data_IF_709093487272
#
_entry.id   IF_709093487272
#
_cell.length_a   1.000
_cell.length_b   1.000
_cell.length_c   1.000
_cell.angle_alpha   90.00
_cell.angle_beta   90.00
_cell.angle_gamma   90.00
#
_symmetry.space_group_name_H-M   'P 1'
#
loop_
_entity.id
_entity.type
_entity.pdbx_description
1 polymer ?
#
# COMPACT_ATOMS: atom_id res chain seq x y z
N UNK A 1 -10.37 -65.56 -14.48
CA UNK A 1 -9.66 -64.69 -14.33
C UNK A 1 -9.50 -63.46 -14.87
N UNK A 2 -9.36 -63.78 -16.57
CA UNK A 2 -9.45 -62.17 -17.57
C UNK A 2 -10.76 -61.10 -17.03
N UNK A 3 -12.06 -61.86 -16.59
CA UNK A 3 -12.90 -61.13 -16.50
C UNK A 3 -13.16 -60.43 -15.66
N UNK A 4 -12.71 -60.26 -14.24
CA UNK A 4 -12.37 -59.64 -13.17
C UNK A 4 -11.47 -58.34 -13.15
N UNK A 5 -10.34 -58.64 -14.42
CA UNK A 5 -9.31 -57.44 -14.83
C UNK A 5 -10.37 -56.61 -15.78
N UNK A 6 -11.19 -56.87 -16.58
CA UNK A 6 -11.60 -55.96 -17.58
C UNK A 6 -12.85 -54.93 -16.44
N UNK A 7 -13.25 -55.66 -15.77
CA UNK A 7 -14.03 -54.79 -14.76
C UNK A 7 -13.39 -54.09 -13.95
N UNK A 8 -12.00 -54.13 -13.30
CA UNK A 8 -11.62 -53.26 -12.52
C UNK A 8 -10.76 -52.24 -13.39
N UNK A 9 -10.79 -52.43 -14.63
CA UNK A 9 -9.59 -51.40 -15.92
C UNK A 9 -11.54 -50.35 -15.97
N UNK A 10 -12.46 -50.89 -16.43
CA UNK A 10 -13.95 -50.17 -16.45
C UNK A 10 -13.85 -49.01 -14.91
N UNK A 11 -13.58 -49.92 -14.02
CA UNK A 11 -14.10 -48.86 -12.50
C UNK A 11 -13.00 -48.11 -12.72
N UNK A 12 -11.55 -48.27 -12.63
CA UNK A 12 -10.39 -47.55 -12.93
C UNK A 12 -10.73 -46.32 -14.21
N UNK A 13 -10.81 -46.21 -15.03
CA UNK A 13 -11.59 -45.04 -16.09
C UNK A 13 -12.70 -44.49 -15.86
N UNK A 14 -13.39 -45.47 -15.11
CA UNK A 14 -14.76 -44.29 -14.49
C UNK A 14 -14.14 -43.28 -13.36
N UNK A 15 -13.50 -44.03 -12.30
CA UNK A 15 -12.38 -42.95 -11.49
C UNK A 15 -12.11 -41.88 -11.88
N UNK A 16 -11.07 -42.33 -13.10
CA UNK A 16 -9.86 -41.27 -13.63
C UNK A 16 -11.46 -40.08 -14.12
N UNK A 17 -11.81 -40.38 -15.15
CA UNK A 17 -13.11 -39.47 -15.95
C UNK A 17 -13.58 -38.84 -15.02
N UNK A 18 -13.99 -39.49 -14.08
CA UNK A 18 -15.02 -38.52 -12.68
C UNK A 18 -14.13 -37.57 -11.94
N UNK A 19 -13.02 -38.36 -11.49
CA UNK A 19 -11.70 -37.11 -10.71
C UNK A 19 -11.23 -36.10 -11.57
N UNK A 20 -11.37 -36.42 -13.32
CA UNK A 20 -11.36 -34.90 -13.87
C UNK A 20 -11.86 -33.76 -14.26
N UNK A 21 -13.66 -34.82 -13.95
CA UNK A 21 -14.50 -33.38 -13.90
C UNK A 21 -14.75 -32.88 -12.70
N UNK A 22 -14.20 -33.47 -11.69
CA UNK A 22 -13.99 -32.47 -10.00
C UNK A 22 -13.18 -31.73 -10.35
N UNK A 23 -11.64 -32.13 -11.05
CA UNK A 23 -10.70 -30.78 -11.16
C UNK A 23 -11.50 -29.83 -11.70
N UNK A 24 -11.77 -30.29 -13.25
CA UNK A 24 -12.80 -29.11 -13.84
C UNK A 24 -13.67 -28.16 -12.54
N UNK A 25 -14.54 -28.92 -12.01
CA UNK A 25 -15.36 -27.99 -10.88
C UNK A 25 -14.86 -27.08 -9.90
N UNK A 26 -13.27 -27.53 -9.70
CA UNK A 26 -12.55 -26.78 -8.60
C UNK A 26 -13.15 -25.58 -9.10
N UNK A 27 -14.24 -24.36 -8.72
CA UNK A 27 -13.95 -23.24 -8.93
C UNK A 27 -13.52 -22.53 -9.69
N UNK A 28 -13.59 -22.30 -10.91
CA UNK A 28 -14.00 -21.00 -11.69
C UNK A 28 -14.94 -20.56 -10.86
N UNK A 29 -14.99 -20.03 -10.24
CA UNK A 29 -16.02 -19.06 -9.32
C UNK A 29 -15.05 -17.56 -10.02
N UNK A 30 -15.54 -17.33 -11.38
CA UNK A 30 -15.24 -16.31 -11.47
C UNK A 30 -15.99 -14.94 -10.68
N UNK A 31 -15.26 -14.84 -9.18
CA UNK A 31 -15.44 -13.78 -8.89
C UNK A 31 -15.21 -13.08 -9.56
N UNK A 32 -15.89 -11.55 -9.62
CA UNK A 32 -15.98 -10.47 -10.42
C UNK A 32 -14.44 -9.88 -10.59
N UNK A 33 -13.36 -10.72 -11.52
CA UNK A 33 -12.36 -10.11 -11.56
C UNK A 33 -11.86 -8.55 -11.51
N UNK A 34 -11.25 -8.18 -10.64
CA UNK A 34 -11.40 -6.72 -9.95
C UNK A 34 -10.16 -6.31 -11.27
N UNK A 35 -11.47 -5.43 -11.72
CA UNK A 35 -11.09 -4.34 -13.23
C UNK A 35 -10.73 -3.39 -12.39
N UNK A 36 -9.04 -3.61 -13.20
CA UNK A 36 -7.88 -2.54 -13.16
C UNK A 36 -7.85 -1.29 -14.04
N UNK A 37 -8.14 -0.36 -13.95
CA UNK A 37 -8.31 1.19 -15.09
C UNK A 37 -6.94 1.05 -15.19
N UNK A 38 -6.02 0.71 -16.76
CA UNK A 38 -4.85 0.65 -16.71
C UNK A 38 -4.37 1.70 -17.52
N UNK A 39 -5.24 2.03 -18.19
CA UNK A 39 -5.10 3.01 -19.41
C UNK A 39 -5.57 4.42 -19.39
N UNK A 40 -6.25 4.62 -18.15
CA UNK A 40 -7.11 5.91 -17.77
C UNK A 40 -6.29 6.93 -17.59
N UNK A 41 -6.20 8.36 -18.04
CA UNK A 41 -5.51 9.30 -17.21
C UNK A 41 -5.63 10.87 -17.77
N UNK A 42 -5.58 11.30 -16.53
CA UNK A 42 -5.62 13.38 -16.55
C UNK A 42 -4.94 13.63 -18.40
N UNK A 43 -5.74 14.11 -18.73
CA UNK A 43 -4.57 14.75 -20.34
C UNK A 43 -5.04 16.52 -20.46
N UNK A 44 -5.76 17.13 -19.37
CA UNK A 44 -6.39 18.37 -19.98
C UNK A 44 -5.31 19.14 -19.59
N UNK A 45 -4.95 20.44 -19.85
CA UNK A 45 -3.49 21.14 -20.08
C UNK A 45 -2.35 20.93 -20.30
N UNK A 46 -1.49 20.98 -19.75
CA UNK A 46 0.21 20.97 -19.82
C UNK A 46 1.02 20.25 -18.43
N UNK A 47 -0.42 19.40 -18.22
CA UNK A 47 0.21 18.62 -16.58
C UNK A 47 -0.73 17.14 -16.48
N UNK A 48 -0.16 15.92 -17.25
CA UNK A 48 -0.54 14.70 -17.70
C UNK A 48 -0.51 13.74 -16.45
N UNK A 49 -1.33 13.03 -15.87
CA UNK A 49 -0.89 12.19 -14.79
C UNK A 49 -2.59 10.90 -15.41
N UNK A 50 -1.49 9.63 -15.15
CA UNK A 50 -2.12 8.40 -14.68
C UNK A 50 -3.03 8.55 -13.63
N UNK A 51 -4.42 8.06 -13.24
CA UNK A 51 -4.97 7.64 -11.92
C UNK A 51 -5.37 6.77 -12.08
N UNK A 52 -5.26 5.82 -11.42
CA UNK A 52 -5.72 4.39 -11.75
C UNK A 52 -6.97 4.51 -10.37
N UNK A 53 -8.30 3.33 -11.28
CA UNK A 53 -8.88 3.06 -10.27
C UNK A 53 -8.83 2.14 -8.77
N UNK A 54 -7.68 1.96 -8.55
CA UNK A 54 -6.99 1.10 -7.44
C UNK A 54 -5.98 1.84 -6.58
N UNK A 55 -5.97 3.00 -6.80
CA UNK A 55 -4.93 3.94 -6.43
C UNK A 55 -3.60 4.11 -6.41
N UNK A 56 -3.60 4.00 -7.62
CA UNK A 56 -1.69 4.15 -8.48
C UNK A 56 -1.91 5.46 -8.97
N UNK A 57 -0.84 6.20 -9.32
CA UNK A 57 -0.24 7.47 -9.53
C UNK A 57 0.54 7.83 -10.97
N UNK A 58 0.15 7.72 -11.97
CA UNK A 58 1.60 7.38 -13.14
C UNK A 58 1.84 5.50 -13.14
N UNK A 59 3.06 5.63 -14.23
CA UNK A 59 2.53 4.03 -14.35
C UNK A 59 3.81 2.98 -14.12
N UNK A 60 4.71 3.45 -13.33
CA UNK A 60 5.87 2.77 -12.64
C UNK A 60 6.25 1.34 -13.36
N UNK A 61 6.70 0.75 -13.00
CA UNK A 61 7.08 -0.66 -13.90
C UNK A 61 5.48 -1.39 -13.87
N UNK A 62 4.33 -0.72 -13.39
CA UNK A 62 2.52 -1.45 -13.17
C UNK A 62 2.03 -2.02 -14.88
N UNK A 63 2.54 -1.14 -16.04
CA UNK A 63 2.14 -0.59 -17.29
C UNK A 63 2.87 -0.78 -18.53
N UNK A 64 2.99 -1.47 -19.07
CA UNK A 64 3.23 -1.42 -20.61
C UNK A 64 2.40 -1.45 -21.84
N UNK A 65 2.78 -0.33 -22.84
CA UNK A 65 3.08 0.86 -22.58
C UNK A 65 3.35 1.75 -21.88
N UNK A 66 4.07 2.64 -20.63
CA UNK A 66 3.78 3.79 -20.22
C UNK A 66 3.04 4.60 -20.66
N UNK A 67 2.30 5.09 -19.63
CA UNK A 67 1.65 6.55 -19.80
C UNK A 67 1.45 7.29 -18.92
N UNK A 68 1.38 8.43 -19.09
CA UNK A 68 1.69 9.55 -18.19
C UNK A 68 1.93 9.42 -17.10
N UNK A 69 3.19 10.01 -16.55
CA UNK A 69 3.56 9.95 -15.07
C UNK A 69 3.71 11.05 -14.33
N UNK A 70 2.92 12.21 -14.45
CA UNK A 70 3.48 13.32 -13.97
C UNK A 70 4.20 14.21 -14.95
N UNK A 71 3.43 13.94 -16.40
CA UNK A 71 4.24 14.35 -17.70
C UNK A 71 4.02 16.27 -17.50
N UNK A 72 5.08 16.59 -17.67
CA UNK A 72 4.99 17.99 -18.36
C UNK A 72 6.64 18.54 -19.49
N UNK A 73 5.72 19.24 -20.31
CA UNK A 73 4.70 19.35 -20.67
C UNK A 73 3.84 18.13 -21.13
N UNK A 74 2.40 18.08 -21.21
CA UNK A 74 1.62 17.04 -21.91
C UNK A 74 1.66 16.67 -23.10
N UNK A 75 2.02 15.73 -23.91
CA UNK A 75 2.79 15.11 -24.74
C UNK A 75 4.07 14.86 -24.97
N UNK A 76 4.86 15.55 -24.14
CA UNK A 76 6.31 15.72 -24.44
C UNK A 76 7.28 14.15 -24.15
N UNK A 77 6.67 12.61 -23.74
CA UNK A 77 7.35 11.71 -23.23
C UNK A 77 8.49 11.88 -21.54
N UNK A 78 8.37 13.32 -21.17
CA UNK A 78 8.71 13.72 -20.23
C UNK A 78 8.39 13.73 -18.98
N UNK A 79 8.46 12.49 -18.03
CA UNK A 79 7.81 12.31 -16.85
C UNK A 79 8.10 12.69 -15.51
N UNK A 80 7.78 13.35 -14.60
CA UNK A 80 8.12 14.10 -13.50
C UNK A 80 8.05 12.85 -12.07
N UNK A 81 6.99 12.21 -12.13
CA UNK A 81 6.78 10.73 -11.38
C UNK A 81 6.54 9.67 -11.99
N UNK A 82 7.74 8.60 -11.10
CA UNK A 82 7.81 7.67 -11.46
C UNK A 82 6.71 6.52 -10.78
N UNK A 83 5.97 6.66 -9.78
CA UNK A 83 5.15 5.84 -9.06
C UNK A 83 4.76 6.31 -8.13
N UNK A 84 3.58 6.66 -8.07
CA UNK A 84 2.81 7.58 -6.70
C UNK A 84 1.31 7.07 -6.48
N UNK A 85 0.93 7.33 -4.63
CA UNK A 85 -0.49 6.78 -4.17
C UNK A 85 -0.74 7.36 -3.03
N UNK A 86 -1.70 7.12 -2.52
CA UNK A 86 -2.30 7.81 -1.57
C UNK A 86 -1.67 7.06 0.10
N UNK A 87 -1.02 7.82 0.83
CA UNK A 87 -0.77 6.86 1.96
C UNK A 87 -1.79 7.59 3.11
N UNK A 88 -2.22 5.92 3.64
CA UNK A 88 -3.67 5.96 4.47
C UNK A 88 -2.42 5.94 6.10
N UNK A 89 -2.45 6.79 7.47
CA UNK A 89 -1.88 6.67 8.43
C UNK A 89 -3.24 6.44 9.54
N UNK A 90 -2.98 5.40 10.33
CA UNK A 90 -4.20 5.00 11.14
C UNK A 90 -3.13 5.27 12.80
N UNK A 91 -3.76 5.22 14.20
CA UNK A 91 -3.43 4.78 14.99
C UNK A 91 -4.00 3.62 16.03
N UNK A 92 -3.26 2.72 16.26
CA UNK A 92 -3.70 1.34 16.79
C UNK A 92 -3.23 1.58 18.71
N UNK A 93 -4.12 1.01 19.42
CA UNK A 93 -3.40 0.71 20.27
C UNK A 93 -3.17 -0.99 20.55
N UNK A 94 -1.90 -1.15 21.00
CA UNK A 94 -1.14 -2.03 20.95
C UNK A 94 -1.50 -3.21 21.72
N UNK A 95 -1.54 -4.44 21.36
CA UNK A 95 -2.15 -5.40 22.07
C UNK A 95 -1.19 -6.30 22.18
N UNK A 96 -1.23 -7.65 23.15
CA UNK A 96 -0.46 -8.85 23.31
C UNK A 96 -1.12 -9.92 22.44
N UNK A 97 -0.71 -11.14 21.97
CA UNK A 97 -1.34 -12.28 21.50
C UNK A 97 -2.46 -12.51 22.20
N UNK A 98 -2.57 -12.22 23.55
CA UNK A 98 -4.01 -12.55 24.20
C UNK A 98 -5.15 -11.53 24.12
N UNK A 99 -5.13 -10.10 23.24
CA UNK A 99 -5.25 -9.48 23.31
C UNK A 99 -5.54 -8.28 24.49
N UNK A 100 -4.81 -8.29 24.85
CA UNK A 100 -4.52 -7.35 26.41
C UNK A 100 -3.69 -5.76 25.83
N UNK A 101 -3.80 -5.15 26.27
CA UNK A 101 -3.03 -3.77 26.19
C UNK A 101 -2.50 -3.58 26.78
N UNK A 102 -1.28 -3.27 26.17
CA UNK A 102 0.13 -2.74 26.41
C UNK A 102 0.53 -1.52 27.08
N UNK A 103 1.05 -1.38 27.86
CA UNK A 103 1.87 0.17 28.20
C UNK A 103 3.25 -0.03 28.36
N UNK A 104 3.88 1.23 27.66
CA UNK A 104 5.31 1.58 28.40
C UNK A 104 5.75 1.33 29.62
N UNK A 105 6.96 0.54 29.92
CA UNK A 105 7.72 1.08 31.24
C UNK A 105 8.21 1.70 31.82
N UNK A 106 8.46 2.89 31.03
CA UNK A 106 9.12 4.36 30.99
C UNK A 106 8.54 4.86 29.95
N UNK A 107 9.03 6.14 30.77
CA UNK A 107 8.45 7.80 29.43
C UNK A 107 8.94 7.35 28.16
N UNK A 108 10.57 6.81 28.04
CA UNK A 108 11.59 7.02 27.27
C UNK A 108 11.94 5.40 27.05
N UNK A 109 11.29 4.55 26.06
CA UNK A 109 11.38 3.08 26.27
C UNK A 109 12.69 3.13 24.76
N UNK A 110 13.79 2.28 25.24
CA UNK A 110 14.47 1.99 24.43
C UNK A 110 14.47 1.03 23.53
N UNK A 111 13.54 0.22 23.40
CA UNK A 111 12.99 -0.72 22.80
C UNK A 111 11.58 -1.01 22.78
N UNK A 112 11.21 -1.38 21.30
CA UNK A 112 9.55 -1.41 20.76
C UNK A 112 9.28 -2.26 21.69
N UNK A 113 10.05 -3.30 22.21
CA UNK A 113 9.40 -4.38 23.10
C UNK A 113 9.44 -4.43 24.90
N UNK A 114 9.72 -2.65 25.18
CA UNK A 114 10.17 -1.96 26.95
C UNK A 114 8.30 -1.98 27.05
N UNK A 115 7.80 -3.16 26.99
CA UNK A 115 6.18 -2.99 26.98
C UNK A 115 5.79 -4.03 27.73
N UNK A 116 4.65 -3.83 28.85
CA UNK A 116 3.89 -5.11 29.83
C UNK A 116 2.17 -4.50 29.53
N UNK A 117 1.69 -6.22 29.68
CA UNK A 117 0.23 -6.01 29.79
C UNK A 117 -0.12 -5.27 30.93
N UNK A 118 -1.35 -5.31 31.35
CA UNK A 118 -2.40 -4.46 32.76
C UNK A 118 -2.35 -5.83 33.87
N UNK A 119 -2.06 -7.71 32.76
CA UNK A 119 -1.83 -8.58 33.85
C UNK A 119 -0.26 -8.59 34.49
N UNK A 120 0.78 -7.83 33.80
CA UNK A 120 2.05 -8.56 34.77
C UNK A 120 2.01 -7.20 35.54
N UNK A 121 2.59 -8.01 36.83
CA UNK A 121 3.00 -7.63 38.10
C UNK A 121 3.51 -6.22 38.52
N UNK A 122 4.43 -5.78 37.24
CA UNK A 122 4.67 -4.65 37.37
C UNK A 122 4.25 -3.59 36.63
N UNK A 123 2.74 -3.86 36.14
CA UNK A 123 1.89 -2.70 36.14
C UNK A 123 1.34 -1.96 37.20
N UNK A 124 1.32 -0.54 36.56
CA UNK A 124 0.68 0.34 37.16
C UNK A 124 -0.33 1.13 36.66
N UNK A 125 -1.40 2.03 37.58
CA UNK A 125 -1.97 2.76 36.43
C UNK A 125 -1.98 4.10 35.66
N UNK A 126 -0.89 3.93 36.04
CA UNK A 126 -0.32 5.46 35.52
C UNK A 126 0.78 5.30 34.21
N UNK A 127 1.09 3.98 33.66
CA UNK A 127 1.71 3.70 32.91
C UNK A 127 0.82 3.94 31.19
N UNK A 128 1.76 4.19 30.43
CA UNK A 128 1.13 4.84 29.55
C UNK A 128 0.74 3.78 27.87
N UNK A 129 -0.11 4.11 27.91
CA UNK A 129 -0.84 2.82 26.67
C UNK A 129 -0.06 3.00 25.82
N UNK A 130 0.42 1.86 24.99
CA UNK A 130 1.19 2.20 23.83
C UNK A 130 0.04 2.04 22.66
N UNK A 131 0.22 2.91 21.97
CA UNK A 131 -0.64 3.75 20.82
C UNK A 131 0.92 3.41 19.36
N UNK A 132 0.23 2.14 18.55
CA UNK A 132 0.98 2.16 17.40
C UNK A 132 0.88 2.97 16.47
N UNK A 133 1.48 4.08 15.65
CA UNK A 133 1.25 4.58 14.50
C UNK A 133 1.44 3.71 12.89
N UNK A 134 0.66 3.56 12.57
CA UNK A 134 0.99 2.49 11.28
C UNK A 134 0.59 3.49 10.00
N UNK A 135 1.57 3.27 8.79
CA UNK A 135 1.76 3.86 7.71
C UNK A 135 0.88 2.52 6.81
N UNK A 136 0.20 3.13 5.64
CA UNK A 136 -0.26 1.67 4.36
C UNK A 136 -0.14 2.33 3.19
N UNK A 137 0.37 1.80 2.25
CA UNK A 137 0.35 2.84 0.92
C UNK A 137 -1.28 2.29 0.13
N UNK A 138 -1.72 2.94 -0.05
CA UNK A 138 -3.05 2.98 -0.42
C UNK A 138 -3.11 2.59 -2.30
N UNK A 139 -2.86 1.79 -2.67
CA UNK A 139 -2.65 0.89 -4.04
C UNK A 139 -3.12 -0.58 -4.08
N UNK A 140 -3.69 -0.88 -4.77
CA UNK A 140 -4.14 -2.29 -4.67
C UNK A 140 -3.31 -2.92 -5.83
N UNK A 141 -2.15 -3.94 -5.88
CA UNK A 141 -1.31 -3.74 -6.53
C UNK A 141 -0.20 -4.77 -6.04
N UNK A 142 0.42 -4.20 -4.98
CA UNK A 142 1.65 -4.93 -4.08
C UNK A 142 0.77 -6.01 -3.68
N UNK A 143 1.70 -7.49 -3.83
CA UNK A 143 1.35 -8.33 -3.49
C UNK A 143 1.46 -9.03 -1.77
N UNK A 144 2.93 -7.77 -1.80
CA UNK A 144 3.57 -7.71 -0.36
C UNK A 144 2.98 -7.31 1.05
N UNK A 145 1.98 -6.44 -0.01
CA UNK A 145 1.78 -5.33 0.97
C UNK A 145 0.17 -5.38 1.44
N UNK A 146 -0.05 -6.11 1.90
CA UNK A 146 -1.85 -6.02 2.62
C UNK A 146 -2.21 -5.24 4.29
N UNK A 147 -0.80 -4.87 4.55
CA UNK A 147 -1.27 -4.73 6.13
C UNK A 147 -0.29 -2.85 6.46
N UNK A 148 -0.61 -2.25 7.50
CA UNK A 148 -0.68 -0.83 7.98
C UNK A 148 0.89 -1.25 8.64
N UNK A 149 2.02 -0.80 8.06
CA UNK A 149 3.16 -0.91 8.80
C UNK A 149 3.50 -0.15 9.98
N UNK A 150 4.03 -0.25 10.85
CA UNK A 150 5.13 0.35 12.25
C UNK A 150 5.46 1.45 11.34
N UNK A 151 4.86 2.49 11.92
CA UNK A 151 5.76 3.69 11.03
C UNK A 151 6.94 4.29 12.36
N UNK A 152 7.22 3.71 12.98
CA UNK A 152 7.74 3.86 14.75
C UNK A 152 9.19 3.97 14.13
N UNK A 153 9.56 4.97 15.02
CA UNK A 153 11.76 4.98 14.75
C UNK A 153 11.35 5.12 16.48
N UNK A 154 11.92 4.16 17.39
CA UNK A 154 11.96 4.50 18.76
C UNK A 154 13.33 5.14 19.15
N UNK A 155 14.24 5.46 18.33
CA UNK A 155 15.39 5.84 18.54
C UNK A 155 15.21 7.58 17.80
N UNK A 156 14.33 7.85 17.37
CA UNK A 156 14.28 9.43 16.74
C UNK A 156 13.96 10.19 17.73
N UNK A 157 14.91 10.43 18.84
CA UNK A 157 15.24 11.62 20.02
C UNK A 157 14.70 12.85 19.49
N UNK A 158 14.43 13.38 18.68
CA UNK A 158 14.07 14.51 18.39
C UNK A 158 12.91 14.67 17.38
N UNK A 159 11.76 15.12 17.19
CA UNK A 159 10.56 15.73 16.64
C UNK A 159 11.77 16.26 15.32
N UNK A 160 12.90 16.56 14.91
CA UNK A 160 13.27 17.78 14.05
C UNK A 160 14.54 16.83 14.19
N UNK A 161 14.86 15.81 14.10
CA UNK A 161 16.63 16.22 14.52
C UNK A 161 17.88 16.70 13.89
N UNK A 162 19.04 17.44 14.30
CA UNK A 162 19.86 17.99 13.74
C UNK A 162 19.73 17.82 12.46
N UNK A 163 19.86 16.49 12.28
CA UNK A 163 20.08 15.84 10.47
C UNK A 163 18.69 16.69 9.91
N UNK A 164 17.69 16.79 10.77
CA UNK A 164 16.25 17.21 9.98
C UNK A 164 16.46 18.69 10.02
N UNK A 165 17.44 19.45 10.83
CA UNK A 165 17.42 20.89 10.89
C UNK A 165 18.28 21.42 9.16
N UNK A 166 18.84 20.44 8.99
CA UNK A 166 20.43 20.58 8.16
C UNK A 166 19.57 20.20 6.32
N UNK A 167 18.75 18.93 6.70
CA UNK A 167 18.48 18.54 5.49
C UNK A 167 16.99 19.32 4.96
N UNK A 168 16.44 19.21 6.05
CA UNK A 168 14.76 20.51 5.49
C UNK A 168 15.19 21.65 4.58
N UNK A 169 16.30 22.32 4.77
CA UNK A 169 16.62 23.18 3.77
C UNK A 169 16.89 23.13 2.63
N UNK A 170 17.49 21.75 2.23
CA UNK A 170 17.51 21.30 1.08
C UNK A 170 16.58 20.27 0.42
N UNK A 171 15.42 19.81 1.64
CA UNK A 171 14.11 19.20 0.88
C UNK A 171 12.90 20.36 0.80
N UNK A 172 13.38 21.27 -0.57
CA UNK A 172 12.49 22.24 -1.34
C UNK A 172 12.17 21.39 -2.28
N UNK A 173 10.96 21.64 -2.73
CA UNK A 173 10.58 21.48 -4.40
C UNK A 173 11.34 22.21 -4.87
N UNK A 174 12.28 21.60 -6.21
CA UNK A 174 12.56 22.36 -7.14
C UNK A 174 11.36 22.34 -7.97
N UNK A 175 12.02 23.68 -8.01
CA UNK A 175 10.41 24.85 -9.08
C UNK A 175 11.39 24.76 -10.41
N UNK A 176 10.97 24.42 -11.61
CA UNK A 176 11.01 25.18 -13.21
C UNK A 176 9.80 25.34 -13.33
N UNK A 177 9.13 26.20 -12.69
CA UNK A 177 8.07 27.14 -13.77
C UNK A 177 8.50 28.74 -14.14
N UNK A 178 7.77 28.97 -15.19
CA UNK A 178 7.74 30.03 -15.74
C UNK A 178 6.74 31.00 -15.14
N UNK A 179 5.83 30.18 -14.57
CA UNK A 179 4.25 31.15 -13.48
C UNK A 179 4.77 30.77 -11.92
N UNK A 180 3.86 31.78 -11.29
CA UNK A 180 3.90 31.67 -9.78
C UNK A 180 2.63 31.99 -9.48
N UNK A 181 2.17 30.36 -9.60
CA UNK A 181 0.21 30.25 -9.10
C UNK A 181 0.21 30.30 -7.91
N UNK A 182 -0.83 31.12 -7.53
CA UNK A 182 -1.06 30.97 -6.03
C UNK A 182 -2.54 30.60 -5.92
N UNK A 183 -2.98 29.78 -5.02
CA UNK A 183 -4.41 29.11 -5.26
C UNK A 183 -5.82 30.43 -5.12
N UNK A 184 -6.30 30.62 -5.81
CA UNK A 184 -7.68 31.72 -6.50
C UNK A 184 -7.13 32.32 -6.80
N UNK A 185 -5.90 33.05 -7.64
CA UNK A 185 -5.43 33.87 -8.91
C UNK A 185 -5.37 33.76 -9.60
N UNK A 186 -6.21 33.84 -10.74
CA UNK A 186 -6.01 33.13 -12.30
C UNK A 186 -5.08 33.97 -13.03
N UNK A 187 -4.09 33.97 -12.90
CA UNK A 187 -2.39 34.84 -13.07
C UNK A 187 -2.38 35.26 -14.67
N UNK A 188 -3.09 34.26 -15.28
CA UNK A 188 -2.84 34.25 -16.82
C UNK A 188 -3.68 33.69 -17.76
N UNK A 189 -5.05 34.11 -16.83
CA UNK A 189 -5.99 33.73 -17.96
C UNK A 189 -6.86 32.73 -18.22
N UNK A 190 -6.30 31.80 -18.38
CA UNK A 190 -6.69 30.50 -18.53
C UNK A 190 -8.00 29.74 -17.56
N UNK A 191 -8.38 29.93 -16.56
CA UNK A 191 -9.52 30.01 -15.98
C UNK A 191 -10.81 30.10 -16.35
N UNK A 192 -11.02 30.33 -17.86
CA UNK A 192 -12.09 30.53 -18.21
C UNK A 192 -13.16 29.30 -19.03
#
# INVERSE_FOLDING_TARGET
>A
MKLQNTKLLLILAVLMVSGGFLLARSVDGASASKKFDLVKYHNVGNIWLRVSNYGFFGSGDDIQPQWPSLEYPGGSGIDYLYQGALWFGAKKVRRNAFGEKLYWIDDDPADRDDCIPASDPEWTPDLKVVVDTLTSVGFDGDADLYEFLPAYNPLETSSLGQTYSLYNVVDTIMTASIRSHRRGVDDDSDGK
#
